data_IF_299513809033
#
_entry.id   IF_299513809033
#
_cell.length_a   1.000
_cell.length_b   1.000
_cell.length_c   1.000
_cell.angle_alpha   90.00
_cell.angle_beta   90.00
_cell.angle_gamma   90.00
#
_symmetry.space_group_name_H-M   'P 1'
#
loop_
_entity.id
_entity.type
_entity.pdbx_description
1 polymer ?
#
# COMPACT_ATOMS: atom_id res chain seq x y z
N UNK A 1 19.23 -0.23 -6.42
CA UNK A 1 18.79 1.51 -5.56
C UNK A 1 19.30 2.49 -6.52
N UNK A 2 20.25 2.85 -7.51
CA UNK A 2 20.52 3.83 -8.01
C UNK A 2 19.55 3.84 -9.40
N UNK A 3 19.15 2.83 -9.74
CA UNK A 3 18.07 3.09 -11.12
C UNK A 3 16.96 3.80 -10.95
N UNK A 4 16.36 3.33 -9.05
CA UNK A 4 14.86 4.48 -8.43
C UNK A 4 15.42 5.27 -8.13
N UNK A 5 16.36 6.02 -7.93
CA UNK A 5 16.98 7.32 -7.53
C UNK A 5 15.74 8.44 -8.13
N UNK A 6 16.09 8.52 -9.31
CA UNK A 6 15.64 9.60 -10.20
C UNK A 6 13.99 9.07 -9.76
N UNK A 7 13.13 8.19 -9.62
CA UNK A 7 11.93 8.00 -9.11
C UNK A 7 11.34 9.02 -7.82
N UNK A 8 12.07 8.87 -7.24
CA UNK A 8 12.31 9.49 -5.80
C UNK A 8 11.42 11.60 -6.10
N UNK A 9 12.73 11.77 -7.03
CA UNK A 9 12.15 12.78 -7.52
C UNK A 9 10.88 13.30 -8.16
N UNK A 10 10.75 12.68 -9.08
CA UNK A 10 9.11 13.06 -9.88
C UNK A 10 8.44 12.13 -9.22
N UNK A 11 8.40 11.45 -8.37
CA UNK A 11 6.78 11.13 -7.42
C UNK A 11 6.87 12.00 -6.45
N UNK A 12 7.79 12.36 -5.92
CA UNK A 12 7.52 14.01 -4.98
C UNK A 12 6.87 14.86 -5.84
N UNK A 13 7.25 15.50 -7.14
CA UNK A 13 6.28 16.57 -7.61
C UNK A 13 5.43 15.74 -7.92
N UNK A 14 4.93 14.86 -8.47
CA UNK A 14 3.64 14.35 -8.94
C UNK A 14 2.66 14.29 -7.34
N UNK A 15 3.33 13.77 -6.47
CA UNK A 15 2.62 14.25 -5.23
C UNK A 15 2.02 15.49 -5.18
N UNK A 16 2.24 16.43 -4.99
CA UNK A 16 2.61 17.94 -5.19
C UNK A 16 0.94 18.17 -5.78
N UNK A 17 1.11 17.60 -7.03
CA UNK A 17 0.08 18.03 -8.42
C UNK A 17 -0.56 17.05 -7.85
N UNK A 18 -1.23 16.06 -7.48
CA UNK A 18 -2.04 15.46 -7.09
C UNK A 18 -2.33 15.89 -5.95
N UNK A 19 -1.80 16.15 -5.02
CA UNK A 19 -2.83 16.58 -3.71
C UNK A 19 -3.48 17.92 -4.39
N UNK A 20 -2.79 18.94 -4.81
CA UNK A 20 -3.47 20.45 -5.45
C UNK A 20 -5.00 19.69 -6.33
N UNK A 21 -5.12 19.12 -6.76
CA UNK A 21 -6.38 18.26 -7.77
C UNK A 21 -7.36 17.71 -6.81
N UNK A 22 -6.68 17.05 -6.01
CA UNK A 22 -7.60 15.82 -4.53
C UNK A 22 -8.37 17.00 -3.83
N UNK A 23 -7.36 17.61 -3.33
CA UNK A 23 -8.12 19.35 -2.53
C UNK A 23 -8.76 20.02 -3.09
N UNK A 24 -9.34 19.96 -4.14
CA UNK A 24 -10.00 20.44 -5.51
C UNK A 24 -10.91 19.55 -5.93
N UNK A 25 -11.30 18.57 -5.35
CA UNK A 25 -12.77 17.39 -5.18
C UNK A 25 -12.08 16.71 -6.74
N UNK A 26 -11.57 16.92 -7.39
CA UNK A 26 -10.94 16.47 -8.47
C UNK A 26 -10.30 15.56 -8.73
N UNK A 27 -10.80 13.96 -8.46
CA UNK A 27 -10.39 12.33 -8.38
C UNK A 27 -9.69 12.03 -9.45
N UNK A 28 -10.61 12.37 -10.90
CA UNK A 28 -10.43 12.04 -12.00
C UNK A 28 -9.08 12.23 -12.71
N UNK A 29 -8.63 13.17 -12.19
CA UNK A 29 -6.81 13.31 -12.46
C UNK A 29 -5.75 12.09 -12.35
N UNK A 30 -5.84 12.27 -10.46
CA UNK A 30 -5.35 11.67 -10.17
C UNK A 30 -5.69 10.20 -10.48
N UNK A 31 -6.61 9.12 -10.92
CA UNK A 31 -6.89 8.06 -11.17
C UNK A 31 -6.46 7.71 -12.40
N UNK A 32 -6.32 9.01 -13.29
CA UNK A 32 -5.90 8.84 -15.11
C UNK A 32 -4.92 8.59 -14.53
N UNK A 33 -3.98 9.48 -13.91
CA UNK A 33 -2.51 9.59 -14.09
C UNK A 33 -1.78 8.22 -13.22
N UNK A 34 -2.49 7.83 -12.62
CA UNK A 34 -2.06 6.42 -11.75
C UNK A 34 -2.22 5.27 -12.69
N UNK A 35 -3.26 5.35 -13.20
CA UNK A 35 -3.40 4.04 -14.22
C UNK A 35 -2.71 3.83 -15.34
N UNK A 36 -2.34 5.46 -15.82
CA UNK A 36 -1.09 5.43 -17.13
C UNK A 36 0.23 5.15 -17.03
N UNK A 37 0.39 5.36 -15.10
CA UNK A 37 1.70 5.50 -14.95
C UNK A 37 1.75 3.59 -14.43
N UNK A 38 1.09 3.01 -13.66
CA UNK A 38 0.71 1.71 -13.78
C UNK A 38 1.09 0.83 -15.41
N UNK A 39 0.14 1.18 -16.86
CA UNK A 39 -0.12 0.92 -17.85
C UNK A 39 1.92 0.66 -18.41
N UNK A 40 2.26 2.54 -18.51
CA UNK A 40 3.81 2.10 -18.37
C UNK A 40 4.67 1.50 -17.83
N UNK A 41 4.24 1.43 -16.71
CA UNK A 41 5.66 0.93 -15.87
C UNK A 41 5.38 -0.62 -16.50
N UNK A 42 4.04 -1.42 -16.59
CA UNK A 42 3.97 -2.73 -16.87
C UNK A 42 4.82 -2.69 -17.99
N UNK A 43 4.39 -1.97 -19.09
CA UNK A 43 5.00 -2.03 -20.46
C UNK A 43 6.28 -2.15 -20.57
N UNK A 44 7.08 -1.12 -20.19
CA UNK A 44 8.32 -1.03 -19.91
C UNK A 44 9.22 -1.38 -18.80
N UNK A 45 8.38 -2.40 -18.23
CA UNK A 45 9.30 -3.63 -17.39
C UNK A 45 9.11 -4.46 -17.56
N UNK A 46 8.46 -4.67 -19.51
CA UNK A 46 8.15 -6.04 -20.15
C UNK A 46 9.24 -5.96 -21.19
N UNK A 47 9.59 -4.51 -21.15
CA UNK A 47 10.48 -4.64 -22.56
C UNK A 47 11.87 -4.24 -22.13
N UNK A 48 11.96 -3.49 -20.79
CA UNK A 48 13.16 -3.68 -20.70
C UNK A 48 14.02 -4.94 -19.98
N UNK A 49 12.85 -5.72 -19.33
CA UNK A 49 13.68 -7.09 -18.62
C UNK A 49 13.55 -8.15 -19.87
N UNK A 50 13.01 -7.80 -20.97
CA UNK A 50 13.10 -8.54 -21.93
C UNK A 50 14.38 -9.08 -22.59
N UNK A 51 14.15 -7.37 -22.93
CA UNK A 51 15.65 -7.08 -23.60
C UNK A 51 17.01 -7.38 -22.99
N UNK A 52 17.15 -6.73 -21.31
CA UNK A 52 17.94 -7.31 -20.77
C UNK A 52 18.36 -8.56 -20.55
N UNK A 53 17.15 -9.37 -20.68
CA UNK A 53 16.98 -11.27 -20.51
C UNK A 53 18.24 -11.30 -21.86
N UNK A 54 18.03 -10.98 -23.08
CA UNK A 54 18.84 -11.84 -24.28
C UNK A 54 20.17 -10.82 -23.98
N UNK A 55 20.42 -9.77 -23.36
CA UNK A 55 22.19 -9.50 -23.67
C UNK A 55 22.46 -9.80 -22.29
N UNK A 56 21.87 -10.11 -21.10
CA UNK A 56 23.06 -10.78 -19.69
C UNK A 56 22.98 -11.82 -19.65
N UNK A 57 22.20 -12.80 -20.60
CA UNK A 57 22.53 -13.81 -20.16
C UNK A 57 21.52 -14.46 -19.35
N UNK A 58 20.45 -13.98 -18.74
CA UNK A 58 19.57 -13.96 -17.52
C UNK A 58 20.13 -13.88 -16.12
N UNK A 59 20.72 -13.21 -16.21
CA UNK A 59 21.33 -12.13 -14.96
C UNK A 59 20.36 -11.70 -13.89
N UNK A 60 20.13 -12.33 -12.76
CA UNK A 60 18.77 -11.87 -11.77
C UNK A 60 19.15 -10.47 -11.19
N UNK A 61 20.43 -10.28 -11.38
CA UNK A 61 20.73 -8.46 -10.77
C UNK A 61 20.50 -7.98 -11.46
N UNK A 62 20.83 -7.61 -12.79
CA UNK A 62 20.54 -6.88 -14.25
C UNK A 62 19.52 -6.75 -14.34
N UNK A 63 18.60 -7.77 -14.37
CA UNK A 63 16.78 -7.91 -14.68
C UNK A 63 16.03 -7.22 -13.67
N UNK A 64 16.58 -7.77 -12.43
CA UNK A 64 15.79 -6.45 -11.53
C UNK A 64 16.23 -4.96 -11.14
N UNK A 65 17.84 -4.70 -11.77
CA UNK A 65 17.61 -3.51 -11.59
C UNK A 65 16.95 -2.56 -13.44
N UNK A 66 16.61 -3.65 -14.33
CA UNK A 66 15.88 -3.10 -15.53
C UNK A 66 14.52 -2.68 -15.01
N UNK A 67 14.08 -3.67 -14.09
CA UNK A 67 12.37 -3.17 -13.64
C UNK A 67 12.14 -2.10 -12.68
N UNK A 68 13.54 -2.20 -12.21
CA UNK A 68 13.62 -0.28 -11.56
C UNK A 68 13.81 0.49 -12.55
N UNK A 69 14.57 0.23 -13.03
CA UNK A 69 14.66 1.60 -14.12
C UNK A 69 13.67 1.88 -14.62
N UNK A 70 12.73 0.68 -15.15
CA UNK A 70 11.20 0.71 -15.56
C UNK A 70 10.48 1.79 -14.70
N UNK A 71 10.36 1.63 -13.98
CA UNK A 71 9.63 2.27 -12.32
C UNK A 71 10.07 3.64 -12.35
N UNK A 72 11.18 4.36 -12.33
CA UNK A 72 11.80 5.84 -12.35
C UNK A 72 11.25 6.34 -14.06
N UNK A 73 10.85 5.75 -15.09
CA UNK A 73 10.58 6.13 -16.18
C UNK A 73 8.82 6.02 -16.62
N UNK A 74 8.70 5.01 -15.92
CA UNK A 74 6.73 5.29 -15.63
C UNK A 74 6.62 6.56 -14.59
N UNK A 75 7.48 6.87 -13.72
CA UNK A 75 7.53 8.17 -12.63
C UNK A 75 7.54 8.91 -13.89
N UNK A 76 8.26 9.20 -14.53
CA UNK A 76 8.37 10.48 -15.49
C UNK A 76 7.62 10.30 -16.41
N UNK A 77 6.88 9.59 -17.33
CA UNK A 77 5.63 9.66 -18.28
C UNK A 77 4.62 10.40 -17.34
N UNK A 78 4.33 9.65 -15.79
CA UNK A 78 3.70 10.35 -15.14
C UNK A 78 3.65 11.81 -14.87
N UNK A 79 4.62 12.32 -14.84
CA UNK A 79 5.20 13.70 -14.42
C UNK A 79 5.24 14.59 -15.65
N UNK A 80 5.26 14.10 -16.50
CA UNK A 80 5.05 14.43 -17.69
C UNK A 80 3.71 14.85 -18.05
N UNK A 81 3.04 13.67 -18.07
CA UNK A 81 1.22 14.01 -17.89
C UNK A 81 0.60 14.98 -17.29
N UNK A 82 1.23 15.19 -15.85
CA UNK A 82 0.18 16.12 -14.54
C UNK A 82 0.86 17.26 -15.19
N UNK A 83 2.32 17.39 -15.77
CA UNK A 83 2.73 18.59 -15.55
C UNK A 83 1.70 19.56 -16.97
N UNK A 84 1.83 18.54 -18.09
CA UNK A 84 1.21 19.30 -19.05
C UNK A 84 -0.15 19.44 -18.66
N UNK A 85 -1.27 18.83 -18.01
CA UNK A 85 -2.22 18.73 -17.89
C UNK A 85 -2.43 19.65 -16.98
N UNK A 86 -1.61 20.39 -16.03
CA UNK A 86 -1.41 21.65 -15.14
C UNK A 86 -1.23 22.73 -16.16
N UNK A 87 -0.66 22.76 -17.03
CA UNK A 87 0.01 24.06 -17.57
C UNK A 87 -1.49 24.42 -18.38
N UNK A 88 -2.57 23.00 -19.00
CA UNK A 88 -3.62 23.50 -19.74
C UNK A 88 -4.40 23.90 -18.94
N UNK A 89 -4.23 23.51 -17.71
CA UNK A 89 -5.56 24.22 -16.93
C UNK A 89 -5.12 25.84 -16.34
N UNK A 90 -3.84 25.65 -15.85
CA UNK A 90 -3.46 27.32 -15.35
C UNK A 90 -3.78 28.67 -15.52
N UNK A 91 -4.52 28.95 -17.53
CA UNK A 91 -5.17 30.09 -17.60
C UNK A 91 -6.29 30.56 -17.02
N UNK A 92 -7.02 28.71 -16.37
CA UNK A 92 -8.39 28.65 -15.59
C UNK A 92 -8.35 29.10 -14.42
N UNK A 93 -7.50 28.78 -13.77
CA UNK A 93 -7.21 28.58 -12.10
C UNK A 93 -7.16 30.43 -12.42
N UNK A 94 -5.99 31.18 -13.11
CA UNK A 94 -5.40 32.13 -12.71
C UNK A 94 -6.59 33.80 -13.24
N UNK A 95 -7.89 32.77 -13.67
CA UNK A 95 -9.36 33.94 -14.05
C UNK A 95 -9.26 33.63 -13.04
N UNK A 96 -9.82 32.66 -12.56
CA UNK A 96 -10.64 31.58 -10.99
C UNK A 96 -10.30 32.85 -9.92
N UNK A 97 -8.68 33.33 -9.51
CA UNK A 97 -7.92 34.08 -8.51
C UNK A 97 -7.84 35.54 -8.92
N UNK A 98 -7.94 35.84 -9.99
CA UNK A 98 -8.45 37.09 -10.60
C UNK A 98 -10.06 37.79 -10.48
N UNK A 99 -10.79 37.17 -10.41
CA UNK A 99 -12.05 37.09 -9.85
C UNK A 99 -12.50 36.66 -8.09
N UNK A 100 -11.95 36.31 -7.97
CA UNK A 100 -12.27 35.93 -6.24
C UNK A 100 -11.89 37.34 -5.29
N UNK A 101 -13.68 37.78 -5.26
CA UNK A 101 -14.08 38.63 -4.61
C UNK A 101 -13.53 38.11 -2.69
N UNK A 102 -13.39 38.93 -2.04
CA UNK A 102 -12.77 38.46 -0.47
C UNK A 102 -11.64 37.87 -0.13
N UNK A 103 -10.83 37.71 -0.90
CA UNK A 103 -9.50 37.12 -0.44
C UNK A 103 -8.97 37.82 0.39
N UNK A 104 -8.87 37.11 2.01
CA UNK A 104 -8.06 37.11 2.71
C UNK A 104 -7.12 36.52 2.75
N UNK A 105 -5.93 37.30 2.60
CA UNK A 105 -4.37 36.43 2.54
C UNK A 105 -4.10 35.63 4.28
N UNK A 106 -3.89 34.36 3.85
CA UNK A 106 -3.71 33.76 5.53
C UNK A 106 -1.67 33.42 5.32
N UNK A 107 -1.16 34.23 6.55
CA UNK A 107 0.05 33.98 6.68
C UNK A 107 0.64 32.87 6.85
N UNK A 108 1.31 32.97 5.54
CA UNK A 108 2.25 31.39 5.27
C UNK A 108 2.70 30.59 6.15
N UNK A 109 3.24 31.52 7.31
CA UNK A 109 3.95 30.55 8.12
C UNK A 109 2.87 30.25 8.99
N UNK A 110 1.46 30.59 8.94
CA UNK A 110 0.69 29.65 10.03
C UNK A 110 -0.16 28.39 8.75
N UNK A 111 0.03 29.01 7.82
CA UNK A 111 -0.42 27.44 6.63
C UNK A 111 0.73 26.52 6.86
N UNK A 112 1.65 26.84 6.53
CA UNK A 112 3.13 25.34 7.15
C UNK A 112 2.99 24.74 7.96
N UNK A 113 2.85 25.71 9.25
CA UNK A 113 2.33 25.02 10.48
C UNK A 113 1.03 24.12 10.50
N UNK A 114 0.04 24.84 9.95
CA UNK A 114 -1.39 23.57 9.90
C UNK A 114 -0.38 22.42 8.71
N UNK A 115 -0.16 22.05 7.44
CA UNK A 115 0.00 21.64 7.04
C UNK A 115 1.34 20.36 7.33
N UNK A 116 2.27 20.66 8.40
CA UNK A 116 3.14 19.90 9.07
C UNK A 116 2.22 19.37 10.35
N UNK A 117 1.68 19.94 11.05
CA UNK A 117 0.91 19.42 12.10
C UNK A 117 -0.19 17.93 11.81
N UNK A 118 -0.79 18.11 9.93
CA UNK A 118 -1.45 16.96 9.62
C UNK A 118 -0.52 15.76 8.94
N UNK A 119 0.91 16.05 8.21
CA UNK A 119 1.62 15.81 7.17
C UNK A 119 2.48 14.85 8.46
N UNK A 120 3.31 14.89 9.20
CA UNK A 120 3.90 14.29 10.00
C UNK A 120 3.40 13.46 10.43
N UNK A 121 2.20 12.91 11.14
CA UNK A 121 1.86 11.95 11.82
C UNK A 121 0.87 11.03 10.71
N UNK A 122 1.12 11.40 9.08
CA UNK A 122 0.52 10.73 8.03
C UNK A 122 1.34 10.10 7.83
N UNK A 123 2.65 10.82 7.40
CA UNK A 123 3.83 10.19 7.38
C UNK A 123 4.27 9.14 8.27
N UNK A 124 4.33 9.21 9.60
CA UNK A 124 4.99 8.48 10.77
C UNK A 124 4.07 7.07 10.50
N UNK A 125 2.89 7.28 9.95
CA UNK A 125 1.73 6.09 9.73
C UNK A 125 2.48 5.11 8.63
N UNK A 126 2.25 6.17 7.50
CA UNK A 126 3.43 5.84 6.29
C UNK A 126 4.86 4.37 6.47
N UNK A 127 5.03 5.44 7.65
CA UNK A 127 6.75 4.62 7.68
C UNK A 127 6.33 3.56 9.03
N UNK A 128 5.66 3.11 9.60
CA UNK A 128 5.33 2.54 10.62
C UNK A 128 4.36 1.27 9.14
N UNK A 129 4.00 1.09 8.66
CA UNK A 129 3.21 0.44 7.73
C UNK A 129 4.07 0.08 6.80
N UNK A 130 5.22 0.85 6.37
CA UNK A 130 6.45 0.41 5.69
C UNK A 130 7.06 -0.79 6.02
N UNK A 131 7.87 -0.44 7.83
CA UNK A 131 8.65 -1.18 9.26
C UNK A 131 7.69 -2.59 9.05
N UNK A 132 6.25 -2.26 9.29
CA UNK A 132 5.50 -3.93 9.23
C UNK A 132 5.79 -4.76 8.53
N UNK A 133 5.85 -4.08 7.12
CA UNK A 133 6.19 -5.07 6.00
C UNK A 133 7.22 -6.18 6.08
N UNK A 134 8.16 -4.59 6.45
CA UNK A 134 9.61 -5.49 6.34
C UNK A 134 10.69 -6.20 7.65
N UNK A 135 9.75 -6.17 8.62
CA UNK A 135 9.77 -6.84 9.88
C UNK A 135 9.91 -8.20 9.35
N UNK A 136 9.20 -8.83 8.29
CA UNK A 136 9.17 -10.23 8.08
C UNK A 136 10.66 -10.66 7.38
N UNK A 137 10.90 -9.72 5.88
CA UNK A 137 12.63 -9.37 5.52
C UNK A 137 13.95 -9.44 6.34
N UNK A 138 13.58 -9.09 7.47
CA UNK A 138 14.96 -8.75 8.73
C UNK A 138 14.81 -9.94 9.47
N UNK A 139 13.71 -10.97 9.90
CA UNK A 139 12.81 -11.53 10.67
C UNK A 139 13.09 -13.07 10.68
N UNK A 140 11.85 -13.45 9.25
CA UNK A 140 11.81 -14.93 8.89
C UNK A 140 13.19 -15.40 8.30
N UNK A 141 13.92 -15.07 7.06
CA UNK A 141 15.15 -15.83 6.56
C UNK A 141 16.08 -16.05 7.77
N UNK A 142 16.32 -15.56 9.02
CA UNK A 142 16.97 -15.66 10.45
C UNK A 142 16.21 -16.77 10.97
N UNK A 143 14.76 -16.56 11.36
CA UNK A 143 14.32 -17.54 11.78
C UNK A 143 14.60 -19.00 11.60
N UNK A 144 14.37 -19.06 10.36
CA UNK A 144 14.18 -20.19 9.50
C UNK A 144 15.76 -20.88 9.92
N UNK A 145 16.65 -19.78 9.88
CA UNK A 145 18.04 -20.65 9.38
C UNK A 145 18.54 -21.20 11.14
N UNK A 146 17.52 -21.37 11.64
CA UNK A 146 17.90 -22.33 12.99
C UNK A 146 17.82 -23.98 12.57
N UNK A 147 16.78 -24.24 12.05
CA UNK A 147 16.37 -25.26 11.45
C UNK A 147 16.40 -25.75 9.93
N UNK A 148 16.70 -24.79 9.16
CA UNK A 148 16.78 -24.94 8.09
C UNK A 148 18.18 -24.70 7.32
N UNK A 149 18.60 -24.87 6.29
CA UNK A 149 19.83 -23.99 5.27
C UNK A 149 19.06 -22.34 5.30
N UNK A 150 20.40 -21.56 4.54
CA UNK A 150 20.07 -20.34 4.35
C UNK A 150 19.44 -20.17 3.08
N UNK A 151 19.72 -21.25 2.02
CA UNK A 151 18.79 -21.79 0.88
C UNK A 151 17.72 -21.78 0.60
N UNK A 152 17.33 -22.17 1.54
CA UNK A 152 15.47 -23.02 1.76
C UNK A 152 15.36 -22.12 2.04
N UNK A 153 15.83 -21.34 3.56
CA UNK A 153 14.74 -19.92 4.15
C UNK A 153 14.42 -19.03 2.59
N UNK A 154 15.12 -18.81 2.54
CA UNK A 154 15.29 -18.10 0.70
C UNK A 154 14.24 -17.96 0.37
N UNK A 155 13.99 -19.36 -0.15
CA UNK A 155 13.11 -19.89 -0.90
C UNK A 155 11.65 -19.66 0.00
N UNK A 156 11.56 -20.15 1.24
CA UNK A 156 10.44 -19.93 2.11
C UNK A 156 9.85 -18.60 2.24
N UNK A 157 10.96 -17.82 2.39
CA UNK A 157 10.81 -16.40 2.61
C UNK A 157 9.70 -15.56 1.42
N UNK A 158 10.79 -15.99 0.06
CA UNK A 158 10.50 -16.05 -1.24
C UNK A 158 8.31 -16.16 -1.81
N UNK A 159 8.36 -17.22 -0.86
CA UNK A 159 7.19 -18.06 -1.24
C UNK A 159 6.37 -17.06 -0.30
N UNK A 160 6.38 -16.63 1.00
CA UNK A 160 5.92 -15.72 1.37
C UNK A 160 5.44 -14.01 0.89
N UNK A 161 6.70 -13.65 0.51
CA UNK A 161 6.41 -12.41 0.52
C UNK A 161 6.12 -11.99 -1.22
N UNK A 162 6.93 -13.03 -2.31
CA UNK A 162 6.23 -13.05 -3.42
C UNK A 162 5.24 -13.81 -4.04
N UNK A 163 4.87 -14.40 -3.68
CA UNK A 163 3.54 -14.82 -3.72
C UNK A 163 2.25 -14.66 -3.14
N UNK A 164 2.57 -15.28 -1.55
CA UNK A 164 0.85 -15.03 -0.63
C UNK A 164 0.74 -13.51 -0.91
N UNK A 165 1.82 -12.69 -0.24
CA UNK A 165 1.41 -11.10 0.25
C UNK A 165 0.97 -10.46 -1.28
N UNK A 166 1.34 -11.21 -2.39
CA UNK A 166 1.39 -10.53 -3.29
C UNK A 166 -0.31 -11.25 -3.69
N UNK A 167 -0.92 -11.68 -3.55
CA UNK A 167 -1.75 -12.25 -3.90
C UNK A 167 -2.82 -11.56 -2.65
N UNK A 168 -2.40 -11.52 -1.40
CA UNK A 168 -3.43 -10.59 -0.72
C UNK A 168 -3.74 -9.30 -0.89
N UNK A 169 -3.13 -8.74 -1.59
CA UNK A 169 -2.93 -6.83 -1.96
C UNK A 169 -4.00 -6.74 -2.65
N UNK A 170 -4.55 -8.32 -3.61
CA UNK A 170 -5.45 -8.04 -5.13
C UNK A 170 -6.51 -7.51 -4.40
N UNK A 171 -7.45 -7.62 -3.10
CA UNK A 171 -8.82 -7.35 -2.44
C UNK A 171 -8.12 -6.22 -2.09
N UNK A 172 -7.16 -5.61 -1.30
CA UNK A 172 -6.83 -4.40 -0.50
C UNK A 172 -6.73 -3.47 -1.74
N UNK A 173 -6.41 -3.18 -2.52
CA UNK A 173 -6.44 -2.67 -4.33
C UNK A 173 -7.63 -2.26 -4.20
N UNK A 174 -9.03 -2.82 -4.54
CA UNK A 174 -10.07 -2.61 -4.44
C UNK A 174 -10.67 -1.78 -3.28
N UNK A 175 -10.52 -1.77 -1.87
CA UNK A 175 -10.73 -1.71 -0.95
C UNK A 175 -10.29 0.04 -0.87
N UNK A 176 -8.89 -0.14 -1.17
CA UNK A 176 -8.10 1.01 -1.14
C UNK A 176 -8.74 2.69 -1.97
N UNK A 177 -9.82 2.24 -3.10
CA UNK A 177 -9.78 3.12 -3.71
C UNK A 177 -11.21 3.84 -2.92
N UNK A 178 -12.79 2.90 -2.53
CA UNK A 178 -12.85 3.40 -1.26
C UNK A 178 -12.36 4.07 -0.51
N UNK A 179 -11.48 4.02 0.42
CA UNK A 179 -10.92 4.68 1.75
C UNK A 179 -10.32 5.95 1.23
N UNK A 180 -9.83 5.77 0.06
CA UNK A 180 -9.31 7.23 -0.45
C UNK A 180 -10.12 7.90 -1.18
N UNK A 181 -11.25 7.77 -1.36
CA UNK A 181 -12.59 8.95 -1.78
C UNK A 181 -13.30 9.34 -0.28
N UNK A 182 -13.29 8.03 1.13
CA UNK A 182 -14.01 8.63 2.19
C UNK A 182 -13.14 9.78 2.74
N UNK A 183 -11.79 9.80 2.48
CA UNK A 183 -10.90 11.01 3.39
C UNK A 183 -11.63 12.57 3.24
N UNK A 184 -12.12 13.00 1.42
CA UNK A 184 -12.41 14.32 1.52
C UNK A 184 -14.02 14.40 2.05
N UNK A 185 -14.36 13.14 1.57
CA UNK A 185 -16.20 12.94 1.99
C UNK A 185 -16.53 13.36 3.17
N UNK A 186 -15.46 12.93 4.15
CA UNK A 186 -15.99 12.80 5.92
C UNK A 186 -15.44 14.58 6.18
N UNK A 187 -14.17 14.55 5.44
CA UNK A 187 -13.55 15.87 6.03
C UNK A 187 -14.58 17.37 5.67
N UNK A 188 -15.14 16.58 4.78
CA UNK A 188 -17.09 18.06 4.00
C UNK A 188 -17.54 18.10 5.09
N UNK A 189 -17.78 16.72 5.79
CA UNK A 189 -19.51 16.42 6.16
C UNK A 189 -18.80 17.30 8.02
N UNK A 190 -17.75 16.62 8.01
CA UNK A 190 -17.55 17.43 9.31
C UNK A 190 -17.00 19.14 9.18
N UNK A 191 -16.70 19.59 8.66
CA UNK A 191 -16.40 20.65 8.28
C UNK A 191 -17.93 21.64 8.08
N UNK A 192 -18.94 21.02 7.95
CA UNK A 192 -20.35 21.38 8.17
C UNK A 192 -21.07 21.16 9.15
N UNK A 193 -20.08 20.31 10.30
CA UNK A 193 -21.24 19.71 11.47
C UNK A 193 -22.04 18.89 11.67
N UNK A 194 -22.02 18.42 10.11
CA UNK A 194 -23.45 17.07 10.07
C UNK A 194 -22.74 15.95 10.38
N UNK A 195 -22.40 15.56 11.39
CA UNK A 195 -22.09 14.36 12.00
C UNK A 195 -23.33 13.38 11.81
N UNK A 196 -24.77 13.13 11.40
CA UNK A 196 -25.26 12.07 10.93
C UNK A 196 -25.02 12.05 9.46
N UNK A 197 -24.51 12.59 8.80
CA UNK A 197 -23.70 12.17 7.21
C UNK A 197 -22.46 11.70 7.17
N UNK A 198 -21.42 11.92 8.59
CA UNK A 198 -19.74 11.74 8.94
C UNK A 198 -20.72 10.00 9.36
N UNK A 199 -21.40 9.99 10.40
CA UNK A 199 -21.95 8.39 10.84
C UNK A 199 -22.25 7.43 9.94
N UNK A 200 -23.29 8.11 8.97
CA UNK A 200 -23.36 7.24 7.44
C UNK A 200 -22.90 6.76 6.91
N UNK A 201 -21.63 7.77 6.59
CA UNK A 201 -20.46 7.42 5.54
C UNK A 201 -19.53 6.60 5.64
N UNK A 202 -19.11 6.45 7.44
CA UNK A 202 -18.09 5.30 8.08
C UNK A 202 -19.08 3.98 8.17
N UNK A 203 -20.62 4.00 8.70
CA UNK A 203 -20.84 2.93 8.30
C UNK A 203 -21.24 1.98 6.94
N UNK A 204 -21.50 3.04 5.87
CA UNK A 204 -21.28 2.50 4.69
C UNK A 204 -20.17 1.83 4.36
N UNK A 205 -18.88 2.24 4.29
CA UNK A 205 -17.60 1.95 3.99
C UNK A 205 -17.18 1.00 4.62
N UNK A 206 -17.80 0.79 6.04
CA UNK A 206 -17.37 -0.35 6.84
C UNK A 206 -17.57 -1.61 6.65
N UNK A 207 -19.32 -1.81 6.10
CA UNK A 207 -20.30 -2.33 5.36
C UNK A 207 -19.81 -2.92 3.93
N UNK A 208 -18.74 -1.81 3.20
CA UNK A 208 -18.29 -2.23 1.98
C UNK A 208 -17.28 -2.57 1.96
N UNK A 209 -16.08 -2.79 2.87
CA UNK A 209 -15.03 -3.69 3.77
C UNK A 209 -15.47 -4.55 3.53
N UNK A 210 -16.38 -5.47 4.03
CA UNK A 210 -17.08 -6.61 5.17
C UNK A 210 -17.33 -7.22 3.73
N UNK A 211 -18.38 -6.66 2.66
CA UNK A 211 -19.27 -7.46 1.52
C UNK A 211 -17.88 -7.65 0.43
N UNK A 212 -16.42 -6.95 0.47
CA UNK A 212 -15.42 -7.42 -0.31
C UNK A 212 -14.68 -8.35 0.52
N UNK A 213 -14.23 -8.34 1.64
CA UNK A 213 -13.37 -8.57 2.23
C UNK A 213 -14.33 -10.12 2.36
N UNK A 214 -15.30 -10.44 3.09
CA UNK A 214 -15.65 -11.67 3.51
C UNK A 214 -15.44 -12.93 2.04
N UNK A 215 -16.25 -12.19 0.94
CA UNK A 215 -16.20 -13.72 -0.27
C UNK A 215 -14.69 -13.45 -0.45
N UNK A 216 -14.28 -12.41 -0.68
CA UNK A 216 -12.80 -12.46 -1.04
C UNK A 216 -11.76 -13.57 0.11
N UNK A 217 -11.77 -13.37 1.58
CA UNK A 217 -11.27 -14.26 2.50
C UNK A 217 -12.01 -15.53 2.16
N UNK A 218 -12.88 -15.89 2.38
CA UNK A 218 -13.42 -17.32 1.91
C UNK A 218 -13.74 -18.02 0.50
N UNK A 219 -13.43 -17.32 -0.38
CA UNK A 219 -12.89 -17.87 -2.08
C UNK A 219 -10.97 -17.88 -1.71
N UNK A 220 -10.66 -17.50 -1.74
CA UNK A 220 -8.82 -17.21 -1.54
C UNK A 220 -8.71 -18.45 -0.69
N UNK A 221 -9.51 -18.95 0.42
CA UNK A 221 -8.96 -19.45 1.46
C UNK A 221 -9.81 -21.30 1.05
N UNK A 222 -11.32 -20.89 0.19
CA UNK A 222 -11.51 -22.53 -0.11
C UNK A 222 -10.59 -23.26 -1.57
N UNK A 223 -10.16 -21.58 -2.40
CA UNK A 223 -9.86 -21.65 -3.65
C UNK A 223 -8.29 -21.47 -3.30
N UNK A 224 -7.29 -21.92 -2.31
CA UNK A 224 -5.97 -21.75 -2.47
C UNK A 224 -5.10 -22.36 -3.66
N UNK A 225 -5.47 -23.82 -3.35
CA UNK A 225 -4.65 -24.86 -4.28
C UNK A 225 -4.65 -24.65 -5.61
N UNK A 226 -6.04 -23.73 -5.82
CA UNK A 226 -6.75 -23.96 -7.17
C UNK A 226 -6.24 -22.73 -7.81
N UNK A 227 -5.95 -21.55 -7.23
CA UNK A 227 -5.22 -20.21 -7.26
C UNK A 227 -3.66 -20.21 -7.17
N UNK A 228 -3.16 -20.67 -6.45
CA UNK A 228 -1.99 -21.43 -6.81
C UNK A 228 -1.18 -21.98 -8.05
N UNK A 229 -2.13 -22.85 -8.36
CA UNK A 229 -1.84 -24.13 -9.43
C UNK A 229 -2.26 -23.43 -10.59
N UNK A 230 -3.34 -22.76 -10.49
CA UNK A 230 -3.00 -21.07 -11.85
C UNK A 230 -2.14 -20.12 -12.28
N UNK A 231 -1.80 -19.43 -11.18
CA UNK A 231 -0.57 -18.32 -11.48
C UNK A 231 0.59 -18.76 -11.19
N UNK A 232 0.90 -20.13 -10.24
CA UNK A 232 1.99 -20.52 -10.16
C UNK A 232 2.70 -22.13 -10.99
N UNK A 233 2.09 -22.61 -11.83
CA UNK A 233 1.76 -23.95 -12.45
C UNK A 233 3.33 -24.89 -12.09
N UNK A 234 4.23 -24.33 -12.42
CA UNK A 234 5.38 -25.02 -11.72
C UNK A 234 5.89 -24.34 -10.32
N UNK A 235 4.84 -24.08 -9.44
CA UNK A 235 5.85 -24.15 -8.20
C UNK A 235 4.44 -23.79 -7.17
N UNK A 236 3.33 -24.64 -7.21
CA UNK A 236 2.41 -23.95 -6.78
C UNK A 236 1.97 -24.68 -4.78
N UNK A 237 3.73 -24.18 -4.10
CA UNK A 237 3.70 -24.57 -2.72
C UNK A 237 3.37 -23.33 -1.95
N UNK A 238 2.94 -23.62 -0.96
CA UNK A 238 2.52 -22.79 -0.10
C UNK A 238 0.56 -22.63 0.63
N UNK A 239 0.47 -23.52 -0.10
CA UNK A 239 -1.00 -22.86 -0.09
C UNK A 239 -1.60 -23.03 2.07
N UNK A 240 -0.58 -23.62 3.05
CA UNK A 240 -0.87 -23.21 4.04
C UNK A 240 -0.85 -22.10 4.45
N UNK A 241 0.47 -21.53 4.22
CA UNK A 241 0.73 -19.96 4.55
C UNK A 241 -0.41 -18.92 3.72
N UNK A 242 -1.01 -19.71 2.50
CA UNK A 242 -1.45 -18.32 1.78
C UNK A 242 -3.13 -18.78 2.52
N UNK A 243 -3.45 -19.55 3.01
CA UNK A 243 -4.65 -19.87 3.70
C UNK A 243 -5.12 -19.13 5.26
N UNK A 244 -3.56 -19.22 5.58
CA UNK A 244 -3.38 -18.81 7.21
C UNK A 244 -3.23 -16.77 6.75
N UNK A 245 -2.97 -16.13 6.12
CA UNK A 245 -2.55 -14.70 5.16
C UNK A 245 -3.94 -14.44 4.73
N UNK A 246 -5.05 -15.32 4.12
CA UNK A 246 -5.94 -14.48 3.79
C UNK A 246 -6.98 -14.68 4.87
N UNK A 247 -6.97 -15.26 6.11
CA UNK A 247 -7.59 -14.78 7.39
C UNK A 247 -7.66 -13.36 7.87
N UNK A 248 -6.38 -12.99 7.09
CA UNK A 248 -5.78 -11.56 7.72
C UNK A 248 -6.98 -10.59 6.82
N UNK A 249 -7.36 -11.03 5.19
CA UNK A 249 -7.88 -9.72 4.46
C UNK A 249 -9.10 -8.92 4.97
N UNK A 250 -9.71 -9.47 6.06
CA UNK A 250 -10.86 -8.53 6.22
C UNK A 250 -10.45 -7.67 7.47
N UNK A 251 -9.80 -7.70 7.74
CA UNK A 251 -8.72 -7.16 9.18
C UNK A 251 -8.23 -6.30 8.27
N UNK A 252 -7.25 -6.38 7.56
CA UNK A 252 -6.47 -5.29 6.31
C UNK A 252 -7.49 -4.40 6.09
N UNK A 253 -8.36 -4.67 5.69
CA UNK A 253 -10.16 -3.85 5.03
C UNK A 253 -10.43 -3.07 5.87
N UNK A 254 -10.61 -3.67 6.90
CA UNK A 254 -10.93 -2.95 7.81
C UNK A 254 -10.38 -1.64 8.20
N UNK A 255 -8.48 -2.23 8.75
CA UNK A 255 -7.88 -1.36 8.96
C UNK A 255 -7.70 -0.10 7.75
N UNK A 256 -8.15 -0.37 6.90
CA UNK A 256 -7.65 1.10 5.76
C UNK A 256 -8.73 1.67 5.69
N UNK A 257 -9.96 1.31 6.11
CA UNK A 257 -11.23 1.79 6.38
C UNK A 257 -11.34 2.95 7.22
N UNK A 258 -10.83 2.32 8.79
CA UNK A 258 -10.83 2.99 9.42
C UNK A 258 -10.03 3.85 10.05
N UNK A 259 -8.76 3.89 9.28
CA UNK A 259 -7.63 4.42 9.15
C UNK A 259 -7.91 5.87 8.25
N UNK A 260 -8.40 5.61 6.94
CA UNK A 260 -8.95 6.69 6.01
C UNK A 260 -10.00 7.61 7.07
N UNK A 261 -10.95 6.51 7.66
CA UNK A 261 -12.11 7.60 8.64
C UNK A 261 -11.62 8.53 9.42
N UNK A 262 -10.16 7.94 10.35
CA UNK A 262 -9.93 8.91 11.37
C UNK A 262 -8.92 9.91 10.41
N UNK A 263 -8.34 10.04 9.67
CA UNK A 263 -7.86 10.97 8.86
C UNK A 263 -8.52 11.73 8.17
N UNK A 264 -10.06 11.58 8.14
CA UNK A 264 -11.29 12.15 7.29
C UNK A 264 -11.59 13.31 8.60
N UNK A 265 -11.44 12.43 9.92
CA UNK A 265 -12.23 13.14 10.97
C UNK A 265 -10.83 13.99 11.49
N UNK A 266 -9.88 14.02 11.11
CA UNK A 266 -8.77 15.14 11.05
C UNK A 266 -7.77 14.38 12.62
N UNK A 267 -8.41 13.34 13.03
CA UNK A 267 -7.32 12.32 13.95
C UNK A 267 -5.97 11.17 13.61
N UNK A 268 -5.27 12.36 13.16
CA UNK A 268 -4.36 11.53 12.68
C UNK A 268 -2.99 10.64 13.05
N UNK A 269 -3.49 10.89 14.13
CA UNK A 269 -2.47 10.16 15.46
C UNK A 269 -2.57 9.10 15.99
N UNK A 270 -3.56 8.49 15.82
CA UNK A 270 -4.12 7.22 16.06
C UNK A 270 -3.99 6.25 14.94
N UNK A 271 -4.22 6.33 14.11
CA UNK A 271 -3.49 5.12 13.14
C UNK A 271 -2.09 5.04 12.56
N UNK A 272 -1.25 6.10 12.98
CA UNK A 272 0.25 6.39 13.57
C UNK A 272 0.86 5.39 15.05
N UNK A 273 -0.17 5.53 16.24
CA UNK A 273 0.11 4.56 16.99
C UNK A 273 -0.22 3.27 17.01
N UNK A 274 -1.22 3.19 16.75
CA UNK A 274 -1.98 1.68 16.23
C UNK A 274 -1.04 0.93 15.80
N UNK A 275 -0.69 1.31 14.31
CA UNK A 275 0.51 0.64 13.59
C UNK A 275 1.71 0.24 14.27
N UNK A 276 2.32 1.62 15.15
CA UNK A 276 3.98 0.78 16.21
C UNK A 276 3.03 -0.04 16.63
N UNK A 277 2.20 -0.18 17.71
CA UNK A 277 1.96 -1.41 18.54
C UNK A 277 1.85 -2.47 17.81
N UNK A 278 0.94 -2.20 16.75
CA UNK A 278 0.93 -3.19 15.53
C UNK A 278 2.58 -4.08 14.79
N UNK A 279 3.22 -3.32 14.60
CA UNK A 279 4.36 -3.61 14.52
C UNK A 279 5.57 -4.36 15.58
N UNK A 280 5.35 -3.79 16.83
CA UNK A 280 5.62 -4.39 17.97
C UNK A 280 5.39 -5.91 18.33
N UNK A 281 3.97 -6.11 18.02
CA UNK A 281 3.21 -7.47 18.43
C UNK A 281 3.49 -8.32 17.52
N UNK A 282 4.29 -7.53 15.99
CA UNK A 282 4.35 -8.85 15.25
C UNK A 282 5.89 -9.42 15.02
N UNK A 283 6.69 -8.11 15.31
CA UNK A 283 8.21 -8.42 15.44
C UNK A 283 8.16 -9.38 16.96
N UNK A 284 7.71 -9.56 17.96
CA UNK A 284 7.81 -10.03 18.99
C UNK A 284 7.33 -11.78 18.57
N UNK A 285 5.75 -11.83 18.33
CA UNK A 285 5.27 -12.76 18.04
C UNK A 285 6.55 -13.60 16.61
N UNK A 286 7.14 -12.66 15.12
CA UNK A 286 7.87 -13.33 14.66
C UNK A 286 9.02 -13.85 15.26
N UNK A 287 9.85 -13.04 16.03
CA UNK A 287 10.53 -13.76 17.09
C UNK A 287 10.09 -15.14 17.74
N UNK A 288 8.98 -15.44 17.99
CA UNK A 288 8.68 -16.54 19.16
C UNK A 288 8.52 -17.79 18.00
N UNK A 289 8.07 -17.20 17.10
CA UNK A 289 6.84 -18.03 16.10
C UNK A 289 7.87 -18.65 15.12
N UNK A 290 8.39 -18.15 14.28
CA UNK A 290 9.64 -18.33 12.99
C UNK A 290 10.47 -19.18 13.44
N UNK A 291 11.11 -18.96 14.43
CA UNK A 291 12.51 -20.03 14.75
C UNK A 291 11.84 -21.80 15.27
N UNK A 292 10.20 -21.81 15.31
CA UNK A 292 9.78 -22.87 15.69
C UNK A 292 9.92 -23.72 14.72
N UNK A 293 10.18 -25.04 14.44
CA UNK A 293 9.85 -25.94 12.85
C UNK A 293 8.76 -26.34 12.63
N UNK A 294 8.23 -26.26 11.59
CA UNK A 294 6.60 -26.45 11.46
C UNK A 294 6.16 -27.74 11.74
N UNK A 295 7.01 -28.81 11.88
CA UNK A 295 7.60 -30.22 11.72
C UNK A 295 6.92 -30.29 13.45
N UNK A 296 7.24 -29.40 14.40
CA UNK A 296 6.94 -29.77 15.75
C UNK A 296 5.88 -28.72 16.24
N UNK A 297 5.26 -27.67 15.41
CA UNK A 297 4.40 -26.46 15.98
C UNK A 297 4.20 -26.40 14.66
N UNK A 298 2.72 -26.73 14.15
CA UNK A 298 1.62 -25.80 12.81
C UNK A 298 2.23 -24.63 11.97
N UNK A 299 1.96 -23.86 13.78
CA UNK A 299 2.28 -22.34 13.80
C UNK A 299 3.67 -21.72 13.25
N UNK A 300 4.48 -22.61 13.39
CA UNK A 300 6.14 -22.58 13.12
C UNK A 300 6.37 -21.98 11.94
N UNK A 301 7.52 -21.61 11.68
CA UNK A 301 8.37 -21.34 10.16
C UNK A 301 7.74 -20.03 9.80
N UNK A 302 7.78 -20.16 8.23
CA UNK A 302 6.78 -19.06 7.42
C UNK A 302 5.42 -18.90 8.01
N UNK A 303 4.54 -20.54 8.11
CA UNK A 303 3.49 -19.92 9.00
C UNK A 303 2.74 -19.05 9.73
N UNK A 304 4.02 -19.08 10.93
CA UNK A 304 4.13 -18.23 12.33
C UNK A 304 4.15 -16.67 11.62
N UNK A 305 4.84 -16.11 10.78
CA UNK A 305 4.71 -15.06 9.85
C UNK A 305 3.55 -14.55 9.51
N UNK A 306 3.00 -15.57 8.48
CA UNK A 306 1.39 -15.47 8.30
C UNK A 306 0.84 -15.13 9.49
N UNK A 307 1.14 -15.65 10.31
CA UNK A 307 -0.08 -15.80 11.26
C UNK A 307 0.03 -14.76 12.43
N UNK A 308 1.60 -14.08 12.62
CA UNK A 308 1.59 -12.59 13.28
C UNK A 308 1.27 -11.36 12.69
N UNK A 309 1.27 -11.60 11.13
CA UNK A 309 0.82 -10.47 10.05
C UNK A 309 -0.76 -10.44 10.42
N UNK A 310 -1.68 -11.51 10.11
CA UNK A 310 -3.04 -11.30 11.24
C UNK A 310 -3.07 -10.93 12.45
N UNK A 311 -2.30 -11.48 13.35
CA UNK A 311 -2.26 -10.41 14.60
C UNK A 311 -2.06 -8.69 14.85
N UNK A 312 -1.01 -8.66 13.90
CA UNK A 312 -0.98 -7.45 13.85
C UNK A 312 -1.97 -6.81 13.32
N UNK A 313 -2.85 -7.12 12.11
CA UNK A 313 -3.76 -6.43 11.67
C UNK A 313 -4.58 -6.26 12.49
N UNK A 314 -5.14 -7.18 13.70
CA UNK A 314 -6.57 -7.40 14.50
C UNK A 314 -6.29 -6.51 15.62
N UNK A 315 -4.54 -6.59 16.01
CA UNK A 315 -4.11 -5.06 17.25
C UNK A 315 -3.86 -3.80 16.44
N UNK A 316 -3.82 -3.99 14.96
CA UNK A 316 -4.01 -2.35 14.36
C UNK A 316 -5.65 -1.68 14.65
N UNK A 317 -6.89 -2.86 14.35
CA UNK A 317 -7.82 -2.42 14.21
C UNK A 317 -8.57 -2.44 15.45
#
# INVERSE_FOLDING_TARGET
LVALSPSIFFVSVIAVIKGYFNGRENITVTAKSQSLEQVFKTLFTILIVNALSIISGMDTVVMAAGANLATSLSAFTCFMHLVNYYRTIRPIIANEIKNTVNYKPTRIRRTIKQILFVSIPMSLSAIFGALNRNIDSMTVVRGLKKFMTEESAKIQYGILSGKVETLVTIPMSFNMAFATALVPSISKAMAKNDKKTVEKRIEFSLLVSILIGMPCMVGMILYAKQILLLLFPNAATGEFIYQISCLGIIFILMEQTVGATLHGIGNVFVPAIALAIGGIVKLALNLILVPLNNETFILGGTAGAAFSSVICHIVVL
#
